data_IF_443422987947
#
_entry.id   IF_443422987947
#
_cell.length_a   1.000
_cell.length_b   1.000
_cell.length_c   1.000
_cell.angle_alpha   90.00
_cell.angle_beta   90.00
_cell.angle_gamma   90.00
#
_symmetry.space_group_name_H-M   'P 1'
#
loop_
_entity.id
_entity.type
_entity.pdbx_description
1 polymer ?
#
# COMPACT_ATOMS: atom_id res chain seq x y z
N UNK A 1 14.98 23.29 -3.23
CA UNK A 1 15.31 21.46 -3.56
C UNK A 1 16.51 21.63 -3.06
N UNK A 2 17.52 21.93 -3.51
CA UNK A 2 18.98 22.45 -3.45
C UNK A 2 18.96 22.18 -1.95
N UNK A 3 18.58 23.14 -1.25
CA UNK A 3 18.62 22.94 0.19
C UNK A 3 18.17 22.08 1.24
N UNK A 4 17.56 21.45 0.35
CA UNK A 4 17.21 20.08 0.92
C UNK A 4 17.71 18.73 0.70
N UNK A 5 18.39 19.10 -0.67
CA UNK A 5 18.99 17.86 -1.23
C UNK A 5 20.50 17.41 -0.18
N UNK A 6 21.00 18.64 0.18
CA UNK A 6 22.23 18.27 0.63
C UNK A 6 21.93 17.52 2.02
N UNK A 7 21.83 17.94 3.04
CA UNK A 7 21.71 18.00 4.49
C UNK A 7 20.28 17.56 4.94
N UNK A 8 19.24 17.56 4.42
CA UNK A 8 17.79 17.63 4.40
C UNK A 8 16.93 15.71 4.29
N UNK A 9 18.07 15.27 3.72
CA UNK A 9 17.58 13.55 3.40
C UNK A 9 17.43 13.05 5.01
N UNK A 10 17.69 13.31 5.99
CA UNK A 10 17.29 12.92 7.35
C UNK A 10 16.38 13.30 7.54
N UNK A 11 16.04 14.76 7.11
CA UNK A 11 14.61 15.59 7.79
C UNK A 11 13.95 15.17 6.47
N UNK A 12 13.42 14.68 6.01
CA UNK A 12 13.07 14.48 4.71
C UNK A 12 11.70 13.32 5.47
N UNK A 13 10.01 13.44 5.01
CA UNK A 13 9.54 13.23 6.12
C UNK A 13 9.35 11.36 5.60
N UNK A 14 8.59 10.47 6.40
CA UNK A 14 8.67 9.20 6.01
C UNK A 14 7.96 9.14 4.85
N UNK A 15 6.97 9.88 4.44
CA UNK A 15 5.95 9.89 3.19
C UNK A 15 6.71 10.33 2.10
N UNK A 16 7.63 11.44 2.27
CA UNK A 16 8.44 11.63 0.97
C UNK A 16 9.88 10.92 0.56
N UNK A 17 9.90 9.63 1.29
CA UNK A 17 11.31 8.75 1.59
C UNK A 17 10.56 7.93 0.44
N UNK A 18 9.41 7.55 1.00
CA UNK A 18 8.42 6.29 0.22
C UNK A 18 8.19 6.73 -1.21
N UNK A 19 7.77 7.75 -0.97
CA UNK A 19 7.97 8.71 -2.83
C UNK A 19 9.18 8.19 -3.67
N UNK A 20 10.38 8.56 -3.14
CA UNK A 20 11.00 8.89 -3.77
C UNK A 20 11.58 7.26 -4.00
N UNK A 21 11.14 6.53 -3.29
CA UNK A 21 11.86 5.25 -3.35
C UNK A 21 10.63 4.87 -4.50
N UNK A 22 10.08 4.73 -4.18
CA UNK A 22 8.88 3.97 -5.43
C UNK A 22 9.15 5.08 -7.06
N UNK A 23 9.79 6.56 -7.14
CA UNK A 23 10.06 7.25 -8.42
C UNK A 23 11.70 6.56 -9.02
N UNK A 24 12.04 6.44 -7.51
CA UNK A 24 13.43 5.59 -8.02
C UNK A 24 13.25 4.18 -9.05
N UNK A 25 12.76 3.15 -8.11
CA UNK A 25 11.93 2.29 -8.93
C UNK A 25 11.39 2.75 -10.12
N UNK A 26 10.85 3.33 -10.51
CA UNK A 26 9.95 3.27 -11.55
C UNK A 26 11.25 3.95 -12.79
N UNK A 27 12.08 4.43 -12.54
CA UNK A 27 13.04 4.66 -13.31
C UNK A 27 13.50 3.89 -13.73
N UNK A 28 13.49 2.84 -13.40
CA UNK A 28 14.57 1.43 -13.95
C UNK A 28 13.37 0.85 -15.09
N UNK A 29 12.10 1.21 -15.14
CA UNK A 29 10.85 1.01 -16.14
C UNK A 29 10.38 -0.42 -16.04
N UNK A 30 10.21 -0.72 -14.73
CA UNK A 30 10.15 -2.45 -14.69
C UNK A 30 8.35 -2.47 -15.07
N UNK A 31 8.17 -3.56 -15.39
CA UNK A 31 7.07 -4.42 -15.57
C UNK A 31 5.99 -4.64 -14.39
N UNK A 32 6.72 -5.00 -13.43
CA UNK A 32 6.22 -5.80 -12.09
C UNK A 32 6.97 -4.49 -11.08
N UNK A 33 5.64 -4.04 -9.95
CA UNK A 33 6.58 -3.26 -8.69
C UNK A 33 6.09 -4.56 -7.63
N UNK A 34 7.04 -4.37 -6.76
CA UNK A 34 6.97 -5.38 -5.42
C UNK A 34 7.13 -3.93 -4.27
N UNK A 35 6.42 -4.27 -3.41
CA UNK A 35 6.38 -2.81 -2.41
C UNK A 35 5.95 -3.56 -1.06
N UNK A 36 6.26 -3.36 -0.05
CA UNK A 36 6.23 -3.76 1.19
C UNK A 36 5.97 -2.77 2.09
N UNK A 37 4.63 -3.19 2.55
CA UNK A 37 4.11 -1.77 3.75
C UNK A 37 4.19 -0.58 3.23
N UNK A 38 4.16 0.03 1.81
CA UNK A 38 4.76 1.60 1.11
C UNK A 38 4.07 2.69 2.00
N UNK A 39 2.84 2.30 2.68
CA UNK A 39 1.78 3.73 3.34
C UNK A 39 2.17 3.22 5.09
N UNK A 40 3.44 2.65 5.35
CA UNK A 40 3.97 2.61 7.14
C UNK A 40 4.79 3.84 7.45
N UNK A 41 4.18 4.43 8.37
CA UNK A 41 4.58 5.48 8.76
C UNK A 41 3.89 6.80 8.21
N UNK A 42 2.93 6.96 7.10
CA UNK A 42 2.53 8.03 6.91
C UNK A 42 1.22 8.12 7.54
N UNK A 43 1.10 9.71 7.39
CA UNK A 43 0.21 9.70 8.06
C UNK A 43 -1.26 9.74 6.95
N UNK A 44 -2.79 10.28 7.81
CA UNK A 44 -3.68 10.29 6.12
C UNK A 44 -3.28 10.42 4.65
N UNK A 45 -2.89 12.24 5.09
CA UNK A 45 -2.71 12.83 4.29
C UNK A 45 -2.00 11.92 3.06
N UNK A 46 -0.61 12.08 3.64
CA UNK A 46 0.52 11.11 2.28
C UNK A 46 0.10 9.64 2.27
N UNK A 47 -0.83 9.22 2.76
CA UNK A 47 -1.84 7.62 2.30
C UNK A 47 -2.37 7.76 1.62
N UNK A 48 -2.59 8.88 1.28
CA UNK A 48 -4.16 9.16 -0.16
C UNK A 48 -3.34 9.85 -1.20
N UNK A 49 -2.06 10.41 -1.21
CA UNK A 49 -1.16 10.75 -1.60
C UNK A 49 -0.49 9.49 -2.41
N UNK A 50 -0.28 8.69 -2.05
CA UNK A 50 0.38 7.62 -1.89
C UNK A 50 -0.24 6.52 -2.76
N UNK A 51 -1.83 6.25 -2.94
CA UNK A 51 -2.70 5.58 -3.35
C UNK A 51 -3.38 6.19 -4.49
N UNK A 52 -2.89 7.52 -4.88
CA UNK A 52 -3.19 7.95 -6.01
C UNK A 52 -1.96 7.33 -6.82
N UNK A 53 -1.05 7.66 -6.59
CA UNK A 53 0.39 7.55 -7.19
C UNK A 53 -0.08 5.72 -7.87
N UNK A 54 -0.30 5.38 -6.67
CA UNK A 54 0.06 3.68 -6.90
C UNK A 54 -1.09 3.24 -7.91
N UNK A 55 -2.64 3.99 -7.57
CA UNK A 55 -3.80 3.90 -8.82
C UNK A 55 -3.25 4.11 -10.16
N UNK A 56 -2.26 5.84 -10.54
CA UNK A 56 -2.05 5.71 -11.66
C UNK A 56 -0.98 4.61 -12.20
N UNK A 57 -0.17 4.13 -11.71
CA UNK A 57 0.88 3.06 -11.83
C UNK A 57 0.07 1.91 -11.86
N UNK A 58 -0.70 1.39 -11.49
CA UNK A 58 -1.89 0.18 -11.60
C UNK A 58 -2.35 0.31 -13.18
N UNK A 59 -2.45 1.25 -13.79
CA UNK A 59 -2.45 1.14 -15.09
C UNK A 59 -2.17 0.06 -15.99
N UNK A 60 -0.53 0.19 -16.18
CA UNK A 60 0.25 -0.07 -16.94
C UNK A 60 1.04 -0.72 -16.53
N UNK A 61 1.13 -1.56 -15.06
CA UNK A 61 2.02 -2.18 -14.62
C UNK A 61 1.38 -3.05 -13.33
N UNK A 62 2.09 -4.30 -13.21
CA UNK A 62 1.44 -5.16 -12.18
C UNK A 62 2.43 -5.00 -11.27
N UNK A 63 1.31 -4.36 -9.82
CA UNK A 63 1.52 -4.21 -8.31
C UNK A 63 1.53 -5.32 -7.59
N UNK A 64 2.61 -5.55 -6.71
CA UNK A 64 2.18 -6.84 -5.51
C UNK A 64 2.57 -6.10 -4.43
N UNK A 65 1.89 -5.99 -3.35
CA UNK A 65 1.72 -5.00 -2.14
C UNK A 65 1.86 -5.98 -1.11
N UNK A 66 2.19 -5.74 -0.59
CA UNK A 66 1.92 -6.01 0.92
C UNK A 66 1.66 -5.37 2.15
N UNK A 67 0.24 -4.92 2.51
CA UNK A 67 -0.18 -3.89 3.72
C UNK A 67 -1.15 -4.65 4.51
N UNK A 68 -1.07 -3.67 5.71
CA UNK A 68 -2.04 -3.95 6.85
C UNK A 68 -3.08 -2.95 6.77
N UNK A 69 -3.15 -1.61 5.91
CA UNK A 69 -3.73 -0.49 6.11
C UNK A 69 -4.95 -0.91 5.18
N UNK A 70 -5.98 -0.93 5.64
CA UNK A 70 -7.20 -1.90 4.73
C UNK A 70 -7.90 -0.79 4.09
N UNK A 71 -7.71 0.66 4.19
CA UNK A 71 -8.49 1.23 3.63
C UNK A 71 -7.65 1.63 2.22
N UNK A 72 -6.16 1.43 2.00
CA UNK A 72 -5.78 1.68 0.75
C UNK A 72 -5.56 0.35 0.40
N UNK A 73 -6.06 -0.67 1.00
CA UNK A 73 -5.36 -1.81 0.19
C UNK A 73 -7.13 -2.00 -0.89
N UNK A 74 -8.17 -1.74 -0.27
CA UNK A 74 -9.62 -2.07 -0.44
C UNK A 74 -9.54 -0.73 -1.69
N UNK A 75 -8.99 0.36 -1.84
CA UNK A 75 -8.75 1.29 -3.00
C UNK A 75 -8.12 0.94 -3.89
N UNK A 76 -7.29 0.29 -4.00
CA UNK A 76 -6.00 -0.24 -5.05
C UNK A 76 -6.20 -1.79 -5.56
N UNK A 77 -6.55 -2.33 -5.03
CA UNK A 77 -6.43 -3.97 -4.88
C UNK A 77 -7.66 -4.20 -6.17
N UNK A 78 -7.05 -5.00 -7.04
CA UNK A 78 -8.09 -5.68 -8.18
C UNK A 78 -8.32 -7.20 -7.62
N UNK A 79 -7.27 -8.07 -6.64
CA UNK A 79 -7.30 -9.06 -5.92
C UNK A 79 -6.57 -9.08 -4.80
N UNK A 80 -7.35 -9.36 -3.51
CA UNK A 80 -6.53 -9.44 -2.54
C UNK A 80 -6.27 -10.99 -1.82
N UNK A 81 -5.22 -11.40 -1.26
CA UNK A 81 -5.59 -12.63 -0.18
C UNK A 81 -4.70 -12.23 0.95
N UNK A 82 -5.58 -12.69 1.97
CA UNK A 82 -5.64 -12.20 3.44
C UNK A 82 -4.58 -13.29 4.55
N UNK A 83 -4.25 -13.07 4.81
CA UNK A 83 -2.95 -13.65 5.74
C UNK A 83 -3.02 -13.23 7.28
N UNK A 84 -3.55 -14.79 7.38
CA UNK A 84 -3.31 -14.87 9.40
C UNK A 84 -2.47 -15.99 10.02
N UNK A 85 -1.40 -15.11 10.70
CA UNK A 85 -1.00 -16.75 11.41
C UNK A 85 0.17 -17.50 10.21
N UNK A 86 0.21 -17.23 9.17
CA UNK A 86 1.37 -17.49 8.52
C UNK A 86 0.31 -18.45 7.13
N UNK A 87 -1.00 -18.34 7.22
CA UNK A 87 -1.87 -18.92 6.55
C UNK A 87 -2.64 -18.06 5.40
N UNK A 88 -3.14 -18.17 4.39
CA UNK A 88 -3.80 -17.94 3.53
C UNK A 88 -5.52 -18.12 3.87
N UNK A 89 -6.20 -16.83 4.61
CA UNK A 89 -7.61 -17.73 4.80
C UNK A 89 -8.28 -17.41 3.60
N UNK A 90 -8.20 -16.54 2.77
CA UNK A 90 -8.90 -15.69 1.62
C UNK A 90 -8.60 -15.08 0.71
N UNK A 91 -8.84 -15.15 -0.66
CA UNK A 91 -8.14 -14.98 -1.42
C UNK A 91 -9.32 -14.57 -2.63
N UNK A 92 -9.60 -13.60 -2.98
CA UNK A 92 -11.16 -13.22 -3.68
C UNK A 92 -10.73 -11.59 -4.41
N UNK A 93 -12.24 -10.84 -5.13
CA UNK A 93 -12.19 -9.73 -5.36
C UNK A 93 -12.34 -9.07 -3.50
N UNK A 94 -11.79 -7.65 -4.14
CA UNK A 94 -12.30 -6.82 -2.41
C UNK A 94 -13.52 -6.80 -2.23
N UNK A 95 -14.50 -6.91 -2.88
CA UNK A 95 -15.78 -6.97 -2.47
C UNK A 95 -16.27 -8.22 -1.81
N UNK A 96 -15.76 -9.14 -2.22
CA UNK A 96 -15.80 -10.59 -1.84
C UNK A 96 -15.23 -10.37 -0.49
N UNK A 97 -13.69 -10.46 -0.24
CA UNK A 97 -13.28 -10.10 1.28
C UNK A 97 -13.74 -9.02 2.04
N UNK A 98 -14.30 -8.49 1.55
CA UNK A 98 -15.04 -7.41 2.46
C UNK A 98 -16.35 -7.99 2.98
N UNK A 99 -16.57 -8.72 2.43
CA UNK A 99 -18.13 -9.28 3.10
C UNK A 99 -17.77 -10.86 3.55
N UNK A 100 -16.54 -11.23 3.57
CA UNK A 100 -16.10 -12.71 3.93
C UNK A 100 -15.86 -12.26 5.71
N UNK A 101 -16.50 -13.21 6.16
CA UNK A 101 -16.86 -13.28 7.68
C UNK A 101 -15.30 -13.65 8.75
N UNK A 102 -14.77 -14.57 8.04
CA UNK A 102 -13.47 -14.98 8.62
C UNK A 102 -12.50 -13.47 8.95
N UNK A 103 -12.21 -12.84 7.32
CA UNK A 103 -11.83 -11.90 7.59
C UNK A 103 -12.14 -10.76 8.26
N UNK A 104 -13.53 -10.63 8.60
CA UNK A 104 -14.18 -9.17 9.21
C UNK A 104 -13.44 -9.94 10.24
N UNK A 105 -13.48 -10.89 10.96
CA UNK A 105 -13.35 -11.76 12.88
C UNK A 105 -12.20 -11.19 12.71
N UNK A 106 -11.23 -11.28 11.59
CA UNK A 106 -9.49 -11.22 11.88
C UNK A 106 -9.06 -9.66 11.93
N UNK A 107 -9.61 -8.95 10.63
CA UNK A 107 -8.94 -7.71 11.12
C UNK A 107 -10.17 -6.53 11.14
N UNK A 108 -11.53 -7.11 11.26
CA UNK A 108 -12.59 -5.63 10.69
C UNK A 108 -13.42 -6.08 11.94
N UNK A 109 -14.02 -7.23 12.44
CA UNK A 109 -15.24 -7.62 13.49
C UNK A 109 -14.72 -6.88 14.47
N UNK A 110 -13.78 -6.91 15.41
CA UNK A 110 -13.29 -6.30 16.75
C UNK A 110 -13.66 -4.91 16.54
N UNK A 111 -13.53 -4.15 15.65
CA UNK A 111 -13.74 -2.60 15.81
C UNK A 111 -15.51 -2.71 15.73
N UNK A 112 -16.14 -3.24 15.07
CA UNK A 112 -17.56 -3.28 15.37
C UNK A 112 -18.30 -3.74 16.49
N UNK A 113 -17.37 -4.39 17.48
CA UNK A 113 -18.04 -5.42 18.36
C UNK A 113 -18.31 -4.06 19.54
#
# INVERSE_FOLDING_TARGET
>A
LDDRAGHRVANVSHGEQRQLEVAMALAMQPKMLLLDEPMAGMGKEETLKMVDILSRLASDKTILMVEHDMDAVFSLADQLSVLVNGHIIATDTVENIRSNHDVQRAYLGDQHA
#
